data_IF_713500052155
#
_entry.id   IF_713500052155
#
_cell.length_a   1.000
_cell.length_b   1.000
_cell.length_c   1.000
_cell.angle_alpha   90.00
_cell.angle_beta   90.00
_cell.angle_gamma   90.00
#
_symmetry.space_group_name_H-M   'P 1'
#
loop_
_entity.id
_entity.type
_entity.pdbx_description
1 polymer ?
#
# COMPACT_ATOMS: atom_id res chain seq x y z
N UNK A 1 -11.34 -26.05 6.37
CA UNK A 1 -10.30 -24.99 5.56
C UNK A 1 -9.64 -23.92 6.92
N UNK A 2 -10.84 -23.59 7.59
CA UNK A 2 -10.19 -22.09 8.84
C UNK A 2 -9.73 -22.62 9.80
N UNK A 3 -10.12 -24.54 10.22
CA UNK A 3 -9.02 -24.78 11.07
C UNK A 3 -7.33 -24.85 10.55
N UNK A 4 -7.19 -25.00 9.50
CA UNK A 4 -5.92 -25.06 9.12
C UNK A 4 -5.48 -23.74 8.76
N UNK A 5 -5.90 -23.29 8.36
CA UNK A 5 -5.26 -21.37 8.11
C UNK A 5 -5.40 -20.75 9.54
N UNK A 6 -5.90 -21.27 10.38
CA UNK A 6 -5.55 -20.59 12.25
C UNK A 6 -4.47 -21.61 12.32
N UNK A 7 -4.29 -22.43 11.98
CA UNK A 7 -3.23 -23.34 12.47
C UNK A 7 -1.68 -23.25 12.06
N UNK A 8 -2.11 -22.69 10.92
CA UNK A 8 -0.89 -22.30 9.92
C UNK A 8 -0.10 -20.43 10.19
N UNK A 9 -1.10 -20.07 10.88
CA UNK A 9 -1.27 -18.43 11.49
C UNK A 9 -0.37 -18.72 12.54
N UNK A 10 -1.06 -19.60 13.48
CA UNK A 10 -0.33 -20.02 14.97
C UNK A 10 1.14 -20.19 14.83
N UNK A 11 1.48 -20.60 13.79
CA UNK A 11 2.95 -21.38 13.49
C UNK A 11 3.89 -20.65 12.99
N UNK A 12 3.69 -19.72 12.39
CA UNK A 12 3.94 -18.71 11.37
C UNK A 12 4.63 -17.00 12.57
N UNK A 13 3.30 -17.15 13.06
CA UNK A 13 3.52 -15.91 14.03
C UNK A 13 4.48 -16.51 15.54
N UNK A 14 4.18 -17.51 15.62
CA UNK A 14 5.02 -18.33 16.94
C UNK A 14 6.99 -17.93 16.51
N UNK A 15 6.88 -18.26 15.32
CA UNK A 15 7.93 -18.37 14.37
C UNK A 15 8.50 -16.95 14.66
N UNK A 16 7.91 -16.26 14.16
CA UNK A 16 7.85 -15.24 14.01
C UNK A 16 8.28 -13.86 15.65
N UNK A 17 8.13 -14.32 16.55
CA UNK A 17 8.12 -13.55 18.36
C UNK A 17 9.65 -13.75 18.45
N UNK A 18 10.79 -14.00 17.85
CA UNK A 18 11.76 -13.61 17.97
C UNK A 18 13.02 -12.46 17.09
N UNK A 19 13.52 -11.65 18.42
CA UNK A 19 14.15 -10.18 17.25
C UNK A 19 13.97 -9.34 17.45
N UNK A 20 15.00 -8.12 16.71
CA UNK A 20 14.28 -6.77 16.74
C UNK A 20 13.23 -6.26 16.51
N UNK A 21 12.33 -6.82 15.25
CA UNK A 21 11.41 -6.70 14.83
C UNK A 21 10.15 -7.26 15.05
N UNK A 22 9.93 -8.31 16.09
CA UNK A 22 8.93 -8.83 16.65
C UNK A 22 8.21 -7.87 17.32
N UNK A 23 8.15 -6.20 17.37
CA UNK A 23 7.79 -5.88 17.96
C UNK A 23 6.63 -4.98 17.28
N UNK A 24 6.91 -5.09 15.91
CA UNK A 24 5.77 -4.68 14.61
C UNK A 24 4.89 -5.81 14.17
N UNK A 25 5.05 -6.98 14.98
CA UNK A 25 3.88 -8.19 15.25
C UNK A 25 2.98 -8.43 15.94
N UNK A 26 2.05 -8.52 15.87
CA UNK A 26 1.12 -8.73 17.12
C UNK A 26 1.66 -10.76 17.87
N UNK A 27 1.77 -10.34 19.32
CA UNK A 27 2.45 -11.41 19.86
C UNK A 27 1.15 -12.42 20.25
N UNK A 28 1.47 -13.35 19.83
CA UNK A 28 0.45 -14.90 20.01
C UNK A 28 0.96 -15.16 21.12
N UNK A 29 -0.13 -15.43 21.95
CA UNK A 29 -0.34 -15.86 23.29
C UNK A 29 -0.93 -17.45 23.19
N UNK A 30 0.05 -18.32 24.53
CA UNK A 30 -0.54 -19.42 24.49
C UNK A 30 -1.80 -19.18 25.56
N UNK A 31 -2.87 -20.42 26.16
CA UNK A 31 -3.72 -20.32 27.09
C UNK A 31 -3.65 -21.95 27.38
N UNK A 32 -3.69 -22.46 28.89
CA UNK A 32 -3.07 -21.40 29.62
C UNK A 32 -1.97 -20.90 29.27
N UNK A 33 -1.59 -19.87 29.72
CA UNK A 33 -0.24 -19.06 30.33
C UNK A 33 0.49 -19.94 30.77
N UNK A 34 2.15 -20.21 30.60
CA UNK A 34 2.81 -21.05 30.95
C UNK A 34 2.99 -21.10 32.42
N UNK A 35 3.19 -20.32 33.16
CA UNK A 35 2.78 -19.98 34.48
C UNK A 35 1.45 -20.60 35.30
N UNK A 36 0.48 -20.51 34.35
CA UNK A 36 -1.07 -21.05 34.84
C UNK A 36 -0.39 -22.82 34.52
N UNK A 37 -0.26 -23.93 35.62
CA UNK A 37 0.20 -25.06 35.18
C UNK A 37 -1.70 -25.69 35.01
N UNK A 38 -1.41 -25.92 33.40
CA UNK A 38 -3.20 -26.68 33.41
C UNK A 38 -3.31 -27.83 33.99
N UNK A 39 -4.09 -27.67 35.44
CA UNK A 39 -3.84 -28.19 36.37
C UNK A 39 -4.97 -29.87 36.10
N UNK A 40 -5.66 -29.28 35.10
CA UNK A 40 -6.89 -30.69 34.19
C UNK A 40 -6.53 -30.78 32.86
N UNK A 41 -6.49 -31.95 32.37
CA UNK A 41 -5.99 -32.15 31.10
C UNK A 41 -7.46 -32.62 30.43
N UNK A 42 -8.83 -33.00 31.16
CA UNK A 42 -9.72 -33.43 31.21
C UNK A 42 -10.77 -31.49 30.43
N UNK A 43 -10.68 -30.99 30.65
CA UNK A 43 -11.39 -29.57 30.52
C UNK A 43 -11.01 -29.14 28.98
N UNK A 44 -9.99 -29.89 28.23
CA UNK A 44 -9.95 -29.75 26.72
C UNK A 44 -11.06 -30.44 26.26
N UNK A 45 -11.42 -31.53 26.74
CA UNK A 45 -12.04 -32.50 26.22
C UNK A 45 -13.65 -31.61 25.33
N UNK A 46 -13.63 -30.46 25.82
CA UNK A 46 -14.80 -29.88 25.25
C UNK A 46 -14.32 -28.31 24.34
N UNK A 47 -13.38 -28.74 23.98
CA UNK A 47 -12.88 -27.23 23.33
C UNK A 47 -13.73 -27.14 21.66
N UNK A 48 -14.80 -26.40 21.95
CA UNK A 48 -15.98 -26.08 20.77
C UNK A 48 -15.74 -25.04 19.16
N UNK A 49 -14.14 -24.42 19.64
CA UNK A 49 -13.50 -23.76 18.25
C UNK A 49 -12.60 -23.26 18.55
N UNK A 50 -11.21 -23.37 17.41
CA UNK A 50 -10.13 -23.01 17.64
C UNK A 50 -9.99 -21.05 17.67
N UNK A 51 -9.04 -20.73 18.28
CA UNK A 51 -9.02 -19.69 18.40
C UNK A 51 -7.56 -18.89 18.70
N UNK A 52 -7.46 -17.88 18.17
CA UNK A 52 -5.78 -17.03 18.25
C UNK A 52 -6.13 -16.20 19.68
N UNK A 53 -4.97 -16.26 20.41
CA UNK A 53 -4.98 -14.94 21.55
C UNK A 53 -3.54 -14.20 21.16
N UNK A 54 -4.18 -13.07 20.91
CA UNK A 54 -3.11 -11.85 20.82
C UNK A 54 -2.97 -10.63 21.73
N UNK A 55 -1.40 -10.25 21.35
CA UNK A 55 -1.63 -9.07 22.39
C UNK A 55 -2.87 -8.23 21.84
N UNK A 56 -3.60 -7.41 23.24
CA UNK A 56 -4.07 -6.46 22.80
C UNK A 56 -3.38 -4.87 22.59
N UNK A 57 -3.36 -4.49 21.76
CA UNK A 57 -2.97 -2.83 20.72
C UNK A 57 -3.66 -2.20 20.31
N UNK A 58 -3.27 -0.91 21.32
CA UNK A 58 -4.48 0.46 21.38
C UNK A 58 -3.96 0.60 19.77
N UNK A 59 -4.74 2.14 19.80
CA UNK A 59 -4.94 2.42 17.96
C UNK A 59 -5.60 1.55 17.15
N UNK A 60 -5.61 1.97 15.86
CA UNK A 60 -6.31 1.47 14.80
C UNK A 60 -5.33 1.18 13.36
N UNK A 61 -6.18 0.40 12.68
CA UNK A 61 -5.53 0.07 11.64
C UNK A 61 -5.62 1.35 10.19
N UNK A 62 -4.83 1.26 8.97
CA UNK A 62 -4.92 2.26 8.45
C UNK A 62 -5.86 2.81 7.46
N UNK A 63 -6.21 1.07 7.54
CA UNK A 63 -8.00 0.97 6.80
C UNK A 63 -9.34 1.75 7.43
N UNK A 64 -8.79 1.50 8.87
CA UNK A 64 -10.08 1.93 9.77
C UNK A 64 -9.77 3.49 9.72
N UNK A 65 -8.55 4.24 9.81
CA UNK A 65 -8.78 5.49 9.37
C UNK A 65 -9.01 6.19 8.21
N UNK A 66 -8.55 5.49 6.99
CA UNK A 66 -9.03 6.02 6.39
C UNK A 66 -10.74 5.97 5.80
N UNK A 67 -11.13 5.09 6.60
CA UNK A 67 -12.82 5.04 6.34
C UNK A 67 -13.02 6.44 7.21
N UNK A 68 -12.55 6.28 8.20
CA UNK A 68 -13.05 7.55 9.09
C UNK A 68 -12.82 9.53 8.24
N UNK A 69 -12.31 9.07 7.54
CA UNK A 69 -11.66 10.36 6.95
C UNK A 69 -10.60 11.34 7.57
N UNK A 70 -9.71 10.57 8.02
CA UNK A 70 -8.35 10.84 8.39
C UNK A 70 -7.56 10.76 8.11
N UNK A 71 -7.00 11.16 7.20
CA UNK A 71 -5.89 10.55 5.60
C UNK A 71 -4.87 11.20 6.96
N UNK A 72 -3.67 10.39 6.79
CA UNK A 72 -2.27 10.89 7.27
C UNK A 72 -1.55 11.79 6.67
N UNK A 73 -0.65 12.47 7.26
CA UNK A 73 0.20 13.38 6.13
C UNK A 73 0.82 12.44 5.39
N UNK A 74 1.60 13.24 4.75
CA UNK A 74 2.97 12.77 3.77
C UNK A 74 4.37 12.09 4.66
N UNK A 75 4.38 13.12 5.85
CA UNK A 75 5.61 12.43 6.56
C UNK A 75 5.32 11.24 7.70
N UNK A 76 3.97 11.30 7.94
CA UNK A 76 3.33 10.12 8.78
C UNK A 76 3.02 9.08 7.80
N UNK A 77 2.53 9.21 6.79
CA UNK A 77 2.61 7.67 5.78
C UNK A 77 3.78 7.28 5.28
N UNK A 78 4.79 8.25 5.05
CA UNK A 78 6.28 7.80 4.85
C UNK A 78 6.87 7.32 6.44
N UNK A 79 6.78 7.46 7.58
CA UNK A 79 6.98 6.82 8.48
C UNK A 79 6.50 5.37 9.08
N UNK A 80 5.09 5.23 8.22
CA UNK A 80 4.79 4.20 8.71
C UNK A 80 4.91 3.02 7.49
N UNK A 81 4.94 3.52 6.28
CA UNK A 81 5.27 2.51 5.26
C UNK A 81 7.02 2.20 5.18
N UNK A 82 7.92 3.13 5.72
CA UNK A 82 9.62 2.77 6.65
C UNK A 82 9.11 1.68 7.50
N UNK A 83 8.09 1.65 8.62
CA UNK A 83 8.38 0.74 9.46
C UNK A 83 7.73 -0.59 8.53
N UNK A 84 6.48 -1.02 8.24
CA UNK A 84 6.54 -1.83 7.51
C UNK A 84 7.67 -2.53 6.55
N UNK A 85 8.18 -1.69 5.62
CA UNK A 85 9.12 -2.19 4.76
C UNK A 85 10.93 -2.85 5.89
N UNK A 86 10.84 -2.50 6.62
CA UNK A 86 11.40 -3.10 7.62
C UNK A 86 10.85 -4.14 8.39
N UNK A 87 9.51 -4.68 8.69
CA UNK A 87 8.74 -5.68 8.67
C UNK A 87 9.12 -6.84 7.75
N UNK A 88 8.91 -6.45 6.60
CA UNK A 88 8.62 -7.53 5.52
C UNK A 88 10.40 -7.36 5.21
N UNK A 89 11.03 -6.69 5.12
CA UNK A 89 12.85 -7.09 5.50
C UNK A 89 12.39 -8.30 6.36
N UNK A 90 12.71 -8.16 7.55
CA UNK A 90 13.08 -8.82 8.76
C UNK A 90 12.26 -10.48 8.19
N UNK A 91 10.66 -10.31 7.33
CA UNK A 91 10.39 -12.01 7.33
C UNK A 91 10.83 -12.67 6.26
N UNK A 92 11.13 -11.88 5.02
CA UNK A 92 11.90 -11.90 3.78
C UNK A 92 13.00 -12.75 4.47
N UNK A 93 14.05 -12.17 4.75
CA UNK A 93 14.97 -12.63 5.19
C UNK A 93 14.71 -13.93 6.27
N UNK A 94 13.36 -14.53 7.13
CA UNK A 94 13.62 -15.78 7.63
C UNK A 94 13.03 -16.92 6.47
N UNK A 95 12.38 -16.06 5.35
CA UNK A 95 11.65 -17.14 4.36
C UNK A 95 10.06 -16.72 3.96
N UNK A 96 9.68 -15.85 4.86
CA UNK A 96 7.83 -15.58 5.08
C UNK A 96 7.69 -14.75 4.04
N UNK A 97 6.62 -14.50 3.33
CA UNK A 97 6.41 -13.57 2.75
C UNK A 97 4.63 -13.82 2.92
N UNK A 98 4.53 -12.64 3.13
CA UNK A 98 2.95 -12.36 4.04
C UNK A 98 1.52 -12.44 3.12
N UNK A 99 1.68 -11.80 1.79
CA UNK A 99 0.70 -12.23 0.88
C UNK A 99 -0.83 -10.91 1.34
N UNK A 100 -0.69 -10.41 1.96
CA UNK A 100 -1.46 -10.10 2.33
C UNK A 100 -1.68 -7.69 2.83
N UNK A 101 -0.43 -7.64 2.29
CA UNK A 101 -0.11 -6.27 2.85
C UNK A 101 -1.49 -5.54 2.49
N UNK A 102 -1.98 -4.80 3.23
CA UNK A 102 -2.99 -3.67 2.92
C UNK A 102 -3.09 -2.64 4.30
N UNK A 103 -4.19 -1.58 4.19
CA UNK A 103 -4.06 -0.67 5.08
C UNK A 103 -4.83 -1.27 6.66
N UNK A 104 -5.67 -2.48 6.03
CA UNK A 104 -6.26 -3.58 7.01
C UNK A 104 -5.40 -4.19 7.65
N UNK A 105 -4.81 -4.27 7.73
CA UNK A 105 -3.59 -5.87 8.24
C UNK A 105 -2.23 -4.65 8.80
N UNK A 106 -2.13 -3.61 8.84
CA UNK A 106 -1.08 -2.38 8.91
C UNK A 106 -2.18 -1.21 10.24
N UNK A 107 -1.71 -2.09 11.24
CA UNK A 107 -2.03 -1.17 12.89
C UNK A 107 -1.33 -0.29 13.38
N UNK A 108 -1.91 0.92 13.74
CA UNK A 108 -0.82 1.82 13.96
C UNK A 108 -0.98 2.31 15.21
N UNK A 109 -0.50 1.77 16.15
CA UNK A 109 -0.45 1.87 18.06
C UNK A 109 -0.34 3.25 18.16
N UNK A 110 -1.01 3.68 19.41
CA UNK A 110 -1.17 4.89 20.17
C UNK A 110 0.44 5.41 20.16
N UNK A 111 1.27 4.12 20.31
CA UNK A 111 2.74 4.32 20.78
C UNK A 111 3.56 4.57 19.76
N UNK A 112 2.74 5.33 18.31
CA UNK A 112 3.23 5.16 17.27
C UNK A 112 4.62 4.16 16.43
N UNK A 113 4.18 3.00 16.91
CA UNK A 113 4.63 2.00 16.33
C UNK A 113 3.62 1.26 15.54
N UNK A 114 4.24 0.69 14.01
CA UNK A 114 3.59 -0.29 13.41
C UNK A 114 3.42 -1.42 13.53
N UNK A 115 2.03 -2.18 13.47
CA UNK A 115 2.47 -3.76 13.33
C UNK A 115 1.67 -4.32 12.84
N UNK A 116 1.89 -4.98 11.70
CA UNK A 116 1.54 -5.98 10.79
C UNK A 116 1.06 -6.90 11.28
N UNK A 117 -0.64 -7.13 10.73
CA UNK A 117 -1.27 -8.48 11.40
C UNK A 117 -1.66 -9.09 9.59
N UNK A 118 -2.39 -10.65 10.58
CA UNK A 118 -2.92 -11.29 9.60
C UNK A 118 -1.72 -12.38 8.94
N UNK A 119 -0.88 -13.29 9.52
CA UNK A 119 -0.33 -14.05 8.72
C UNK A 119 -1.22 -15.51 8.14
N UNK A 120 -2.39 -15.42 8.41
CA UNK A 120 -3.47 -16.39 7.51
C UNK A 120 -3.14 -16.87 6.34
N UNK A 121 -2.60 -16.22 5.45
CA UNK A 121 -2.30 -16.38 3.84
C UNK A 121 -0.77 -16.27 4.13
N UNK A 122 0.05 -16.27 4.70
CA UNK A 122 1.34 -16.16 5.25
C UNK A 122 2.03 -17.46 3.84
N UNK A 123 3.09 -17.30 3.62
CA UNK A 123 3.73 -18.70 3.33
C UNK A 123 5.17 -18.66 3.48
N UNK A 124 5.79 -19.78 4.10
CA UNK A 124 6.97 -19.89 4.85
C UNK A 124 8.00 -20.95 4.22
N UNK A 125 8.12 -21.15 2.96
CA UNK A 125 8.63 -22.42 1.45
C UNK A 125 8.00 -23.48 2.52
N UNK A 126 7.53 -24.12 3.18
CA UNK A 126 6.98 -25.56 4.21
C UNK A 126 5.43 -26.19 3.47
N UNK A 127 4.98 -24.74 2.87
CA UNK A 127 3.59 -25.04 2.25
C UNK A 127 3.47 -25.96 1.00
N UNK A 128 2.92 -27.15 0.81
CA UNK A 128 1.85 -27.71 -0.48
C UNK A 128 1.93 -26.61 -1.57
N UNK A 129 2.51 -27.80 -2.67
CA UNK A 129 2.96 -26.49 -3.48
C UNK A 129 0.90 -26.16 -4.04
N UNK A 130 -0.26 -26.80 -3.91
CA UNK A 130 -1.42 -26.10 -4.27
C UNK A 130 -1.60 -24.94 -3.68
N UNK A 131 -0.90 -24.93 -1.81
CA UNK A 131 -0.93 -24.04 -1.15
C UNK A 131 -0.64 -22.75 -1.68
N UNK A 132 0.75 -22.64 -2.23
CA UNK A 132 1.49 -22.02 -2.62
C UNK A 132 1.09 -20.95 -4.06
N UNK A 133 0.64 -22.14 -4.88
CA UNK A 133 -0.37 -21.65 -6.36
C UNK A 133 -1.78 -21.21 -6.00
N UNK A 134 -2.21 -20.79 -4.90
CA UNK A 134 -3.76 -20.75 -4.11
C UNK A 134 -3.68 -19.15 -4.66
N UNK A 135 -4.61 -18.47 -4.96
CA UNK A 135 -4.70 -17.20 -5.68
C UNK A 135 -5.30 -16.11 -3.92
N UNK A 136 -4.91 -16.58 -2.60
CA UNK A 136 -5.05 -16.19 -1.52
C UNK A 136 -4.47 -14.59 -1.08
N UNK A 137 -5.58 -13.54 -0.75
CA UNK A 137 -5.08 -12.11 -0.25
C UNK A 137 -5.94 -11.56 -1.15
N UNK A 138 -5.91 -9.82 -0.93
CA UNK A 138 -6.46 -8.92 -1.53
C UNK A 138 -6.95 -8.84 -3.09
N UNK A 139 -7.49 -8.88 -3.76
CA UNK A 139 -7.00 -8.73 -5.23
C UNK A 139 -6.53 -7.52 -5.49
N UNK A 140 -7.00 -6.42 -5.25
CA UNK A 140 -6.68 -4.90 -5.56
C UNK A 140 -4.94 -4.54 -5.09
N UNK A 141 -4.40 -5.67 -4.14
CA UNK A 141 -2.98 -5.39 -3.84
C UNK A 141 -2.15 -6.51 -4.32
N UNK A 142 -2.70 -7.36 -5.23
CA UNK A 142 -1.89 -8.46 -5.90
C UNK A 142 -1.35 -8.05 -7.43
N UNK A 143 -0.01 -8.37 -7.48
CA UNK A 143 0.92 -7.78 -8.33
C UNK A 143 0.62 -8.63 -9.63
N UNK A 144 0.53 -8.08 -11.37
CA UNK A 144 -0.38 -8.30 -12.21
C UNK A 144 0.62 -9.71 -13.02
N UNK A 145 1.30 -10.65 -12.48
CA UNK A 145 2.07 -11.44 -12.96
C UNK A 145 1.47 -12.51 -12.38
N UNK A 146 0.98 -12.20 -10.85
CA UNK A 146 0.12 -13.14 -10.27
C UNK A 146 -0.96 -13.79 -11.22
N UNK A 147 -1.65 -12.50 -12.05
CA UNK A 147 -2.94 -12.91 -12.65
C UNK A 147 -2.57 -14.21 -13.87
N UNK A 148 -3.98 -15.25 -14.15
CA UNK A 148 -4.03 -15.79 -15.28
C UNK A 148 -3.51 -15.33 -16.64
N UNK A 149 -2.83 -15.35 -17.84
CA UNK A 149 -2.77 -14.34 -18.64
C UNK A 149 -2.14 -12.83 -18.95
N UNK A 150 -1.35 -12.62 -18.16
CA UNK A 150 -0.49 -12.00 -17.80
C UNK A 150 0.74 -11.95 -18.70
N UNK A 151 0.86 -12.89 -19.48
CA UNK A 151 1.98 -13.39 -20.65
C UNK A 151 1.89 -12.23 -21.81
N UNK A 152 1.32 -11.06 -21.95
CA UNK A 152 1.52 -10.37 -22.87
C UNK A 152 2.82 -9.59 -22.70
N UNK A 153 3.13 -9.16 -21.55
CA UNK A 153 4.10 -8.05 -21.30
C UNK A 153 5.20 -8.44 -21.73
N UNK A 154 5.52 -10.16 -21.61
CA UNK A 154 7.15 -10.52 -21.49
C UNK A 154 7.74 -11.17 -20.48
N UNK A 155 6.72 -10.94 -19.50
CA UNK A 155 7.34 -11.78 -17.83
C UNK A 155 6.34 -13.04 -17.93
N UNK A 156 6.90 -13.89 -17.08
CA UNK A 156 6.16 -14.82 -17.15
C UNK A 156 4.77 -14.92 -15.88
N UNK A 157 4.00 -15.08 -16.97
CA UNK A 157 2.83 -15.01 -15.82
C UNK A 157 2.49 -16.70 -15.00
N UNK A 158 1.39 -16.12 -13.96
CA UNK A 158 1.44 -17.42 -12.92
C UNK A 158 2.26 -17.86 -11.89
N UNK A 159 3.14 -16.63 -11.65
CA UNK A 159 4.43 -16.79 -10.65
C UNK A 159 3.57 -16.89 -9.34
N UNK A 160 4.22 -17.83 -8.89
CA UNK A 160 4.25 -17.75 -7.59
C UNK A 160 4.21 -16.56 -6.54
N UNK A 161 3.71 -16.16 -5.48
CA UNK A 161 3.99 -14.91 -4.88
C UNK A 161 5.50 -15.33 -4.38
N UNK A 162 6.15 -14.66 -4.00
CA UNK A 162 7.50 -14.04 -3.46
C UNK A 162 7.75 -12.85 -2.36
N UNK A 163 8.66 -12.35 -2.11
CA UNK A 163 8.75 -11.53 -1.69
C UNK A 163 8.41 -9.82 -2.34
N UNK A 164 8.66 -9.88 -3.85
CA UNK A 164 8.24 -9.28 -4.72
C UNK A 164 6.82 -9.23 -4.95
N UNK A 165 6.01 -9.64 -4.69
CA UNK A 165 4.84 -9.81 -4.48
C UNK A 165 4.36 -8.95 -2.89
N UNK A 166 4.64 -9.09 -1.93
CA UNK A 166 4.96 -7.79 -0.56
C UNK A 166 5.18 -6.77 -0.54
N UNK A 167 6.02 -6.34 -1.86
CA UNK A 167 6.70 -4.99 -1.54
C UNK A 167 5.63 -4.47 -2.75
N UNK A 168 5.34 -5.03 -3.51
CA UNK A 168 4.26 -4.41 -4.62
C UNK A 168 2.80 -4.36 -3.85
N UNK A 169 1.92 -4.88 -3.08
CA UNK A 169 0.97 -4.69 -1.83
C UNK A 169 1.65 -3.41 -1.67
N UNK A 170 2.50 -3.53 -1.01
CA UNK A 170 3.19 -1.96 0.02
C UNK A 170 3.27 -0.78 -0.76
N UNK A 171 3.97 -1.10 -2.14
CA UNK A 171 3.62 0.25 -3.04
C UNK A 171 2.66 0.73 -3.07
N UNK A 172 1.07 -0.37 -3.26
CA UNK A 172 -0.18 -0.29 -3.52
C UNK A 172 -0.69 0.41 -2.28
N UNK A 173 -0.31 0.05 -1.51
CA UNK A 173 -0.39 0.94 -0.06
C UNK A 173 -0.20 1.80 0.05
N UNK A 174 0.82 2.64 0.09
CA UNK A 174 1.97 3.63 0.14
C UNK A 174 1.25 4.72 -1.09
N UNK A 175 0.80 4.49 -1.97
CA UNK A 175 0.14 5.12 -2.77
C UNK A 175 -1.29 5.08 -2.50
N UNK A 176 -2.03 4.31 -2.11
CA UNK A 176 -3.34 4.96 -1.89
C UNK A 176 -3.12 5.96 -0.96
N UNK A 177 -2.60 5.55 0.16
CA UNK A 177 -1.96 6.46 1.84
C UNK A 177 -2.13 7.88 0.76
N UNK A 178 -1.46 7.87 -0.10
CA UNK A 178 -0.61 9.31 -0.41
C UNK A 178 -1.87 9.86 -1.47
N UNK A 179 -2.65 8.97 -2.45
CA UNK A 179 -3.65 9.32 -3.34
C UNK A 179 -5.22 9.41 -2.98
N UNK A 180 -4.82 9.90 -1.44
CA UNK A 180 -6.34 9.93 -0.68
C UNK A 180 -7.40 8.36 -0.64
N UNK A 181 -6.93 7.67 -0.86
CA UNK A 181 -7.66 6.45 -0.88
C UNK A 181 -8.03 5.54 -2.25
N UNK A 182 -7.45 6.66 -3.00
CA UNK A 182 -7.36 5.69 -4.71
C UNK A 182 -5.96 4.86 -4.73
N UNK A 183 -7.08 3.74 -5.40
CA UNK A 183 -5.56 2.84 -5.58
C UNK A 183 -4.92 2.90 -7.36
N UNK A 184 -3.45 2.33 -7.35
CA UNK A 184 -3.13 2.62 -8.62
C UNK A 184 -4.16 2.73 -9.84
N UNK A 185 -4.41 1.04 -9.69
CA UNK A 185 -5.30 0.46 -10.92
C UNK A 185 -6.74 0.96 -11.06
N UNK A 186 -7.11 0.89 -9.73
CA UNK A 186 -8.32 0.86 -9.31
C UNK A 186 -9.06 0.30 -8.39
N UNK A 187 -10.31 -0.37 -8.38
CA UNK A 187 -10.36 -1.47 -7.71
C UNK A 187 -10.53 -3.02 -8.20
N UNK A 188 -9.91 -3.87 -8.05
CA UNK A 188 -9.63 -5.22 -9.08
C UNK A 188 -10.29 -6.20 -8.01
N UNK A 189 -10.86 -6.73 -9.05
CA UNK A 189 -11.76 -8.04 -8.84
C UNK A 189 -11.52 -9.55 -9.72
N UNK A 190 -11.31 -10.68 -9.11
CA UNK A 190 -10.36 -11.73 -8.76
C UNK A 190 -10.76 -12.31 -10.34
N UNK A 191 -11.42 -11.58 -11.23
CA UNK A 191 -11.36 -12.09 -13.01
C UNK A 191 -11.05 -11.15 -14.02
N UNK A 192 -10.84 -9.33 -13.04
CA UNK A 192 -10.86 -8.58 -14.10
C UNK A 192 -9.23 -7.79 -13.95
N UNK A 193 -8.36 -9.13 -15.21
CA UNK A 193 -7.18 -8.51 -16.03
C UNK A 193 -6.94 -7.21 -16.80
N UNK A 194 -8.48 -6.74 -17.27
CA UNK A 194 -8.37 -5.53 -18.25
C UNK A 194 -7.53 -4.25 -17.52
N UNK A 195 -7.03 -4.43 -16.18
CA UNK A 195 -6.70 -2.76 -15.64
C UNK A 195 -5.06 -2.71 -15.58
N UNK A 196 -4.73 -3.87 -16.13
CA UNK A 196 -2.89 -3.64 -15.84
C UNK A 196 -2.73 -3.25 -17.26
N UNK A 197 -3.33 -2.54 -18.34
CA UNK A 197 -2.98 -2.21 -19.27
C UNK A 197 -2.45 -0.31 -19.99
N UNK A 198 -2.86 -0.25 -18.35
CA UNK A 198 -1.91 1.49 -18.38
C UNK A 198 -1.64 1.32 -17.08
N UNK A 199 -0.42 2.38 -17.32
CA UNK A 199 0.39 2.92 -16.14
C UNK A 199 -0.66 3.63 -15.18
N UNK A 200 -0.12 3.61 -13.93
CA UNK A 200 -0.74 4.28 -12.64
C UNK A 200 -0.33 5.97 -13.01
N UNK A 201 -1.40 6.76 -12.87
CA UNK A 201 -0.79 8.35 -12.71
C UNK A 201 -0.50 8.51 -11.61
N UNK A 202 0.83 9.63 -11.39
CA UNK A 202 1.55 9.78 -10.17
C UNK A 202 0.24 10.20 -8.70
N UNK A 203 1.00 10.23 -7.78
CA UNK A 203 0.14 10.17 -6.37
C UNK A 203 -0.45 11.57 -6.64
N UNK A 204 0.65 12.86 -6.62
CA UNK A 204 0.51 13.77 -6.94
C UNK A 204 -0.27 14.84 -8.04
N UNK A 205 -1.06 14.04 -8.78
CA UNK A 205 -2.22 14.31 -8.83
C UNK A 205 -3.40 14.25 -8.21
N UNK A 206 -3.42 13.28 -7.69
CA UNK A 206 -4.85 13.51 -6.64
C UNK A 206 -4.29 14.28 -5.45
N UNK A 207 -3.52 14.08 -5.00
CA UNK A 207 -2.83 14.92 -3.82
C UNK A 207 -1.61 15.71 -4.20
N UNK A 208 -1.47 16.96 -4.55
CA UNK A 208 -0.33 17.78 -4.68
C UNK A 208 0.58 17.79 -3.83
N UNK A 209 -0.31 17.96 -2.68
CA UNK A 209 1.25 17.89 -1.46
C UNK A 209 2.49 16.79 -1.79
N UNK A 210 2.04 16.02 -2.39
CA UNK A 210 3.03 14.77 -2.46
C UNK A 210 4.46 15.23 -2.84
N UNK A 211 5.44 14.77 -2.29
CA UNK A 211 6.83 15.57 -3.62
C UNK A 211 7.06 14.46 -4.60
N UNK A 212 7.75 14.90 -5.38
CA UNK A 212 8.20 14.43 -6.53
C UNK A 212 8.66 13.17 -6.42
N UNK A 213 9.92 13.36 -5.68
CA UNK A 213 10.90 12.27 -4.77
C UNK A 213 9.85 10.75 -4.46
N UNK A 214 8.26 10.61 -3.91
CA UNK A 214 7.87 10.28 -3.34
C UNK A 214 6.79 9.57 -4.71
N UNK A 215 6.41 10.46 -5.42
CA UNK A 215 5.51 9.78 -7.03
C UNK A 215 6.36 8.29 -7.20
N UNK A 216 7.91 8.80 -7.34
CA UNK A 216 8.65 7.97 -8.34
C UNK A 216 8.78 7.01 -7.43
N UNK A 217 9.24 7.12 -6.27
CA UNK A 217 9.04 5.65 -4.97
C UNK A 217 7.66 4.94 -5.59
N UNK A 218 6.65 5.57 -5.11
CA UNK A 218 5.04 4.80 -5.40
C UNK A 218 5.09 4.42 -6.57
N UNK A 219 5.55 4.93 -7.83
CA UNK A 219 5.33 4.45 -8.97
C UNK A 219 6.50 3.63 -9.50
N UNK A 220 7.71 2.91 -8.75
CA UNK A 220 8.80 2.17 -9.18
C UNK A 220 8.02 0.92 -8.37
N UNK A 221 7.26 0.89 -6.90
CA UNK A 221 7.19 0.02 -6.17
C UNK A 221 6.21 -0.64 -7.12
N UNK A 222 5.02 -0.01 -7.39
CA UNK A 222 3.84 -0.43 -8.24
C UNK A 222 3.86 -0.81 -9.58
N UNK A 223 5.02 -0.59 -10.51
CA UNK A 223 5.87 -0.70 -11.59
C UNK A 223 4.97 -1.99 -12.19
N UNK A 224 4.51 -2.20 -13.47
CA UNK A 224 3.81 -3.48 -14.02
C UNK A 224 4.82 -4.72 -14.52
N UNK A 225 6.37 -4.43 -15.28
CA UNK A 225 7.03 -5.04 -14.84
C UNK A 225 7.86 -5.28 -13.84
N UNK A 226 8.59 -6.35 -13.16
CA UNK A 226 9.10 -6.92 -12.25
C UNK A 226 9.87 -6.20 -12.39
N UNK A 227 11.27 -5.87 -13.38
CA UNK A 227 12.37 -5.31 -13.48
C UNK A 227 12.38 -3.76 -12.79
N UNK A 228 11.30 -3.10 -12.77
CA UNK A 228 11.55 -1.82 -12.79
C UNK A 228 11.10 -1.54 -11.76
N UNK A 229 10.58 -2.39 -10.44
CA UNK A 229 10.32 -2.56 -8.92
C UNK A 229 11.60 -2.57 -8.11
N UNK A 230 10.94 -2.52 -7.27
CA UNK A 230 12.49 -3.01 -5.92
C UNK A 230 12.49 -3.70 -5.67
N UNK A 231 14.01 -4.73 -5.81
CA UNK A 231 14.01 -6.09 -5.58
C UNK A 231 13.96 -6.64 -4.11
N UNK A 232 14.35 -5.20 -3.37
CA UNK A 232 14.11 -6.41 -1.93
C UNK A 232 13.61 -4.85 -0.80
N UNK A 233 13.36 -5.62 0.31
CA UNK A 233 12.73 -4.39 1.22
C UNK A 233 14.15 -2.96 1.66
N UNK A 234 14.80 -3.44 2.05
CA UNK A 234 16.30 -2.72 1.88
C UNK A 234 16.12 -1.96 0.91
N UNK A 235 15.92 -2.09 -0.24
CA UNK A 235 16.44 -0.92 -1.36
C UNK A 235 14.92 -0.02 -1.33
N UNK A 236 13.90 -0.94 -1.26
CA UNK A 236 12.66 0.77 -0.98
C UNK A 236 12.85 1.10 0.26
N UNK A 237 13.33 0.78 1.88
CA UNK A 237 12.98 1.59 2.60
C UNK A 237 14.50 2.45 2.40
N UNK A 238 15.65 1.98 2.14
CA UNK A 238 16.57 2.75 1.40
C UNK A 238 16.18 4.03 0.63
N UNK A 239 15.73 4.25 0.04
CA UNK A 239 15.04 4.87 -1.48
C UNK A 239 14.50 6.26 -0.25
N UNK A 240 13.19 5.50 0.80
CA UNK A 240 12.48 6.16 1.57
C UNK A 240 13.47 7.36 2.27
N UNK A 241 14.05 6.66 2.85
CA UNK A 241 15.26 7.14 4.06
C UNK A 241 15.84 8.27 3.21
N UNK A 242 16.78 8.22 2.33
CA UNK A 242 17.25 8.99 1.22
C UNK A 242 16.56 9.86 0.53
N UNK A 243 14.86 9.75 0.27
CA UNK A 243 14.17 11.11 -0.11
C UNK A 243 13.59 11.98 0.86
N UNK A 244 13.10 11.00 2.28
CA UNK A 244 12.85 12.02 3.11
C UNK A 244 14.05 12.71 3.82
N UNK A 245 15.09 12.37 4.36
CA UNK A 245 16.67 13.26 4.31
C UNK A 245 16.72 14.46 3.27
N UNK A 246 16.29 14.38 1.80
CA UNK A 246 16.59 15.13 0.97
C UNK A 246 15.12 15.69 0.74
N UNK A 247 14.16 16.20 0.92
CA UNK A 247 12.89 17.11 0.52
C UNK A 247 13.30 17.72 -0.49
N UNK A 248 13.36 17.24 -1.86
CA UNK A 248 12.95 17.85 -3.14
C UNK A 248 11.40 18.45 -2.88
N UNK A 249 11.03 19.53 -2.29
CA UNK A 249 9.67 19.82 -1.97
C UNK A 249 8.77 19.91 -3.49
N UNK A 250 7.81 19.43 -3.32
CA UNK A 250 6.85 19.90 -4.66
C UNK A 250 6.97 21.98 -4.89
N UNK A 251 7.49 22.19 -5.60
CA UNK A 251 6.93 24.03 -6.00
C UNK A 251 5.41 23.97 -5.77
N UNK A 252 5.23 24.72 -4.43
CA UNK A 252 3.78 25.31 -3.69
C UNK A 252 2.97 25.07 -5.03
N UNK A 253 1.68 25.55 -5.35
CA UNK A 253 0.68 25.88 -6.58
C UNK A 253 1.31 26.99 -6.81
N UNK A 254 1.73 27.43 -7.20
CA UNK A 254 2.01 28.84 -8.25
C UNK A 254 0.62 29.49 -9.42
N UNK A 255 0.42 30.41 -8.78
CA UNK A 255 -0.87 31.31 -9.44
C UNK A 255 -0.08 31.24 -10.64
N UNK A 256 -1.36 30.70 -12.19
CA UNK A 256 -1.41 30.89 -12.92
C UNK A 256 -0.87 32.05 -13.78
N UNK A 257 -0.81 32.99 -12.98
CA UNK A 257 0.30 34.34 -13.51
C UNK A 257 1.60 34.50 -13.40
N UNK A 258 2.43 33.61 -12.31
CA UNK A 258 3.62 32.98 -12.42
C UNK A 258 4.22 31.98 -13.32
N UNK A 259 3.19 31.30 -13.73
CA UNK A 259 3.59 29.82 -14.79
C UNK A 259 3.91 30.38 -15.82
N UNK A 260 2.96 31.65 -16.57
CA UNK A 260 3.13 31.96 -17.97
C UNK A 260 2.95 33.31 -17.96
N UNK A 261 3.96 34.12 -17.83
CA UNK A 261 4.04 35.97 -18.18
C UNK A 261 3.38 36.25 -19.09
N UNK A 262 3.26 35.50 -19.74
CA UNK A 262 2.24 35.94 -21.22
C UNK A 262 0.77 35.31 -21.08
N UNK A 263 0.18 34.70 -20.31
CA UNK A 263 -1.16 34.34 -20.06
C UNK A 263 -1.81 35.94 -19.59
N UNK A 264 -1.76 36.18 -18.65
CA UNK A 264 -1.95 37.54 -18.56
C UNK A 264 -2.17 38.57 -20.05
N UNK A 265 -1.26 38.63 -20.54
CA UNK A 265 -1.37 39.48 -21.85
C UNK A 265 -2.04 38.61 -23.08
N UNK A 266 -2.08 38.07 -22.98
CA UNK A 266 -2.84 36.88 -24.15
C UNK A 266 -4.54 37.14 -23.84
N UNK A 267 -4.73 37.16 -22.00
CA UNK A 267 -6.24 37.00 -21.59
C UNK A 267 -6.77 38.87 -22.11
N UNK A 268 -5.64 39.62 -21.68
CA UNK A 268 -5.51 41.09 -21.95
C UNK A 268 -5.73 41.32 -23.65
N UNK A 269 -5.34 40.77 -24.34
CA UNK A 269 -5.32 40.62 -26.24
C UNK A 269 -7.03 40.57 -26.59
N UNK A 270 -7.26 38.87 -26.05
CA UNK A 270 -8.51 38.57 -26.34
C UNK A 270 -9.55 39.54 -25.23
N UNK A 271 -9.52 39.91 -24.27
CA UNK A 271 -10.66 41.46 -24.22
C UNK A 271 -10.60 42.47 -24.89
N UNK A 272 -9.49 42.82 -25.49
CA UNK A 272 -9.19 44.03 -26.56
C UNK A 272 -9.83 43.42 -27.43
N UNK A 273 -9.88 42.12 -28.46
CA UNK A 273 -10.48 42.19 -29.55
C UNK A 273 -12.19 42.11 -29.48
N UNK A 274 -12.25 41.86 -28.18
CA UNK A 274 -13.57 41.94 -27.71
C UNK A 274 -14.29 43.05 -27.77
N UNK A 275 -13.76 43.48 -26.88
CA UNK A 275 -14.34 45.01 -26.94
C UNK A 275 -14.07 45.79 -28.28
N UNK A 276 -13.35 45.83 -28.94
CA UNK A 276 -12.93 46.23 -30.14
C UNK A 276 -14.07 45.93 -31.17
N UNK A 277 -14.56 44.50 -31.15
CA UNK A 277 -15.30 44.08 -32.39
C UNK A 277 -17.23 44.30 -31.80
N UNK A 278 -16.84 44.34 -30.31
CA UNK A 278 -18.25 45.21 -30.00
C UNK A 278 -18.04 46.95 -30.07
N UNK A 279 -17.34 47.72 -29.90
CA UNK A 279 -17.46 48.98 -30.56
C UNK A 279 -17.77 49.41 -32.20
N UNK A 280 -17.10 48.38 -32.92
CA UNK A 280 -18.03 48.38 -34.29
C UNK A 280 -18.73 47.64 -34.45
N UNK A 281 -19.75 47.00 -33.96
CA UNK A 281 -20.66 46.43 -33.71
C UNK A 281 -21.47 47.34 -33.48
N UNK A 282 -21.48 48.02 -32.45
CA UNK A 282 -22.02 49.41 -32.34
C UNK A 282 -21.93 50.26 -32.77
N UNK A 283 -21.15 50.51 -33.46
CA UNK A 283 -20.40 52.10 -34.38
C UNK A 283 -21.85 51.49 -35.97
N UNK A 284 -21.74 50.16 -36.22
CA UNK A 284 -22.57 49.88 -37.35
C UNK A 284 -24.07 49.56 -37.24
N UNK A 285 -24.37 49.34 -36.20
CA UNK A 285 -25.79 48.77 -36.05
C UNK A 285 -26.03 49.55 -35.15
N UNK A 286 -25.92 50.71 -34.24
CA UNK A 286 -26.85 51.77 -33.74
C UNK A 286 -27.54 52.51 -34.65
N UNK A 287 -28.97 52.59 -34.38
CA UNK A 287 -29.60 53.41 -34.97
C UNK A 287 -29.11 55.03 -35.03
N UNK A 288 -28.71 56.08 -35.75
CA UNK A 288 -28.28 57.42 -35.02
C UNK A 288 -29.22 57.86 -35.10
#
# INVERSE_FOLDING_TARGET
EERATLAHEAWVARRMQSGHAAVHLARLNTWPAEDQTAENPAENAHASAFYLLYDWHSGETLGQRMRRGEPLTVAQTVAVVMQAAQVLGWLHRQGVVHRDIKPDNLHLGDDGVLRVLDLGVALSGREPEATRRLHAGTPSYMNPEQWPGYEKSGDPAGQLPDAGSDLFALGVTLYQLLAKGRLPYGDVVQYQLGRYHRDPVAPSRHNPGVPIWLDQIALKAVARNLTHRFETAEELLLALERGASRPLSAPGPQPLMQRDATAVWKIALVVSVLVNLLLVYLLVFLPR
#
